data_IF_876785343065
#
_entry.id   IF_876785343065
#
_cell.length_a   1.000
_cell.length_b   1.000
_cell.length_c   1.000
_cell.angle_alpha   90.00
_cell.angle_beta   90.00
_cell.angle_gamma   90.00
#
_symmetry.space_group_name_H-M   'P 1'
#
loop_
_entity.id
_entity.type
_entity.pdbx_description
1 polymer ?
#
# COMPACT_ATOMS: atom_id res chain seq x y z
N UNK A 1 8.92 31.18 -20.15
CA UNK A 1 9.17 29.81 -19.89
C UNK A 1 7.82 29.05 -19.54
N UNK A 2 7.66 28.11 -19.68
CA UNK A 2 6.11 27.52 -19.03
C UNK A 2 6.10 26.57 -18.41
N UNK A 3 5.56 27.03 -17.34
CA UNK A 3 5.69 25.66 -15.72
C UNK A 3 4.61 24.83 -15.73
N UNK A 4 5.10 23.63 -15.17
CA UNK A 4 3.94 22.76 -14.98
C UNK A 4 3.04 22.95 -14.31
N UNK A 5 2.70 23.81 -13.14
CA UNK A 5 1.85 24.58 -12.76
C UNK A 5 2.87 25.64 -11.38
N UNK A 6 1.28 26.08 -10.78
CA UNK A 6 2.08 27.50 -10.03
C UNK A 6 3.06 26.83 -9.27
N UNK A 7 2.87 25.89 -8.38
CA UNK A 7 3.55 25.28 -7.41
C UNK A 7 5.22 24.91 -7.79
N UNK A 8 5.28 24.42 -9.40
CA UNK A 8 6.66 24.36 -9.52
C UNK A 8 6.95 25.80 -10.10
N UNK A 9 6.33 26.63 -10.85
CA UNK A 9 7.05 27.95 -10.67
C UNK A 9 7.27 28.68 -9.37
N UNK A 10 6.36 28.63 -8.29
CA UNK A 10 6.98 29.03 -7.10
C UNK A 10 8.17 28.24 -6.65
N UNK A 11 8.31 27.11 -6.74
CA UNK A 11 9.28 26.22 -6.39
C UNK A 11 11.03 26.60 -7.25
N UNK A 12 10.57 26.77 -8.54
CA UNK A 12 11.94 27.53 -9.27
C UNK A 12 12.23 29.18 -8.69
N UNK A 13 11.42 29.54 -8.43
CA UNK A 13 11.80 31.05 -7.60
C UNK A 13 12.44 30.55 -6.70
N UNK A 14 12.06 30.04 -5.95
CA UNK A 14 12.47 29.78 -4.26
C UNK A 14 14.25 29.22 -4.61
N UNK A 15 14.09 28.12 -5.74
CA UNK A 15 15.34 27.94 -5.54
C UNK A 15 16.49 28.51 -6.25
N UNK A 16 16.07 29.61 -7.22
CA UNK A 16 17.19 30.52 -7.89
C UNK A 16 17.41 31.50 -6.71
N UNK A 17 16.39 32.24 -5.81
CA UNK A 17 16.52 32.91 -4.51
C UNK A 17 17.29 32.16 -3.51
N UNK A 18 17.61 31.13 -3.48
CA UNK A 18 18.57 30.54 -2.45
C UNK A 18 19.86 29.97 -3.20
N UNK A 19 19.98 30.03 -4.51
CA UNK A 19 21.24 29.30 -4.79
C UNK A 19 22.46 29.64 -4.95
N UNK A 20 23.52 28.75 -4.60
CA UNK A 20 24.52 29.13 -4.55
C UNK A 20 25.49 29.07 -5.77
N UNK A 21 25.09 27.54 -6.46
CA UNK A 21 25.31 27.27 -7.67
C UNK A 21 24.55 26.60 -8.75
N UNK A 22 24.72 26.61 -10.33
CA UNK A 22 24.14 26.19 -10.92
C UNK A 22 24.53 25.43 -11.98
N UNK A 23 24.10 24.02 -12.18
CA UNK A 23 25.10 23.10 -13.08
C UNK A 23 23.64 22.22 -13.69
N UNK A 24 24.44 21.84 -14.86
CA UNK A 24 23.66 20.61 -16.05
C UNK A 24 24.15 19.01 -15.22
N UNK A 25 23.57 18.26 -14.66
CA UNK A 25 23.62 16.87 -14.90
C UNK A 25 22.42 16.17 -15.03
N UNK A 26 23.03 15.10 -16.13
CA UNK A 26 21.91 13.73 -15.95
C UNK A 26 20.79 14.41 -16.60
N UNK A 27 20.87 15.40 -17.46
CA UNK A 27 19.28 15.61 -17.80
C UNK A 27 18.51 16.67 -17.54
N UNK A 28 19.48 17.32 -15.99
CA UNK A 28 18.55 18.34 -15.45
C UNK A 28 19.41 19.53 -14.80
N UNK A 29 19.11 20.38 -14.95
CA UNK A 29 20.13 21.68 -13.87
C UNK A 29 19.54 21.51 -12.32
N UNK A 30 21.04 20.77 -12.08
CA UNK A 30 21.03 21.12 -10.50
C UNK A 30 20.99 23.06 -10.26
N UNK A 31 20.35 22.75 -9.04
CA UNK A 31 20.42 23.96 -8.25
C UNK A 31 20.94 23.59 -6.95
N UNK A 32 22.45 23.64 -6.60
CA UNK A 32 23.16 23.75 -5.24
C UNK A 32 22.58 25.35 -4.32
N UNK A 33 22.22 24.86 -3.14
CA UNK A 33 21.36 25.99 -2.12
C UNK A 33 21.91 26.49 -1.61
N UNK A 34 21.52 27.79 -0.57
CA UNK A 34 22.12 28.02 0.46
C UNK A 34 21.40 27.06 1.83
N UNK A 35 20.83 25.96 1.75
CA UNK A 35 19.90 25.20 2.36
C UNK A 35 21.05 23.66 2.77
N UNK A 36 21.03 23.47 4.12
CA UNK A 36 21.62 22.59 4.62
C UNK A 36 20.82 21.22 4.46
N UNK A 37 20.06 21.23 4.16
CA UNK A 37 19.10 20.15 3.75
C UNK A 37 18.83 19.24 2.33
N UNK A 38 18.42 20.48 1.93
CA UNK A 38 17.68 20.50 0.31
C UNK A 38 18.44 21.35 -0.76
N UNK A 39 18.60 20.46 -2.10
CA UNK A 39 18.91 21.00 -2.97
C UNK A 39 17.72 21.01 -3.98
N UNK A 40 17.79 21.64 -4.96
CA UNK A 40 16.91 21.47 -6.04
C UNK A 40 16.92 20.84 -7.76
N UNK A 41 16.18 20.09 -8.61
CA UNK A 41 16.83 19.96 -9.81
C UNK A 41 15.46 20.32 -10.68
N UNK A 42 15.68 21.09 -11.64
CA UNK A 42 15.09 21.58 -12.93
C UNK A 42 14.92 20.35 -14.16
N UNK A 43 13.78 19.94 -14.63
CA UNK A 43 13.89 19.70 -15.33
C UNK A 43 13.05 19.92 -16.48
N UNK A 44 13.22 19.74 -17.69
CA UNK A 44 12.12 20.06 -18.80
C UNK A 44 11.95 19.05 -19.67
N UNK A 45 10.50 18.66 -20.20
CA UNK A 45 10.26 18.23 -20.68
C UNK A 45 9.19 18.67 -22.11
N UNK A 46 9.51 18.55 -23.38
CA UNK A 46 8.41 19.12 -24.56
C UNK A 46 8.33 20.76 -24.02
N UNK A 47 9.20 21.79 -23.52
CA UNK A 47 9.09 23.25 -23.24
C UNK A 47 8.17 23.49 -21.96
N UNK A 48 7.90 21.85 -21.15
CA UNK A 48 7.22 22.16 -19.85
C UNK A 48 8.80 22.27 -18.65
N UNK A 49 8.71 23.46 -17.76
CA UNK A 49 9.27 23.43 -16.40
C UNK A 49 8.79 22.37 -15.39
N UNK A 50 9.63 21.37 -14.79
CA UNK A 50 9.20 21.55 -13.20
C UNK A 50 10.66 20.98 -12.38
N UNK A 51 9.98 21.34 -11.06
CA UNK A 51 11.23 21.42 -10.09
C UNK A 51 10.70 20.62 -8.86
N UNK A 52 11.67 19.78 -8.81
CA UNK A 52 11.85 18.84 -7.89
C UNK A 52 12.69 18.97 -7.13
N UNK A 53 12.15 18.46 -5.38
CA UNK A 53 13.60 18.58 -4.15
C UNK A 53 14.29 17.34 -4.41
N UNK A 54 15.41 17.62 -4.23
CA UNK A 54 16.64 16.38 -3.45
C UNK A 54 17.13 16.34 -2.38
N UNK A 55 17.75 15.26 -1.49
CA UNK A 55 18.21 15.64 -0.49
C UNK A 55 19.91 16.43 -0.90
N UNK A 56 20.17 17.37 -0.01
CA UNK A 56 21.63 18.23 -0.25
C UNK A 56 23.00 17.13 -0.94
N UNK A 57 23.41 17.34 -1.58
CA UNK A 57 24.55 17.08 -1.94
C UNK A 57 24.20 15.55 -2.68
N UNK A 58 23.00 16.02 -3.79
CA UNK A 58 22.98 14.40 -4.42
C UNK A 58 23.84 13.94 -5.43
N UNK A 59 24.70 13.30 -5.74
CA UNK A 59 25.71 13.36 -6.74
C UNK A 59 25.19 12.48 -7.96
N UNK A 60 23.81 12.20 -7.72
CA UNK A 60 23.84 11.16 -8.83
C UNK A 60 22.51 11.54 -8.78
N UNK A 61 21.76 12.40 -9.14
CA UNK A 61 20.50 12.91 -9.56
C UNK A 61 19.40 11.59 -9.83
N UNK A 62 19.55 10.81 -10.89
CA UNK A 62 18.59 10.19 -11.20
C UNK A 62 18.33 8.48 -9.91
N UNK A 63 19.56 8.43 -9.54
CA UNK A 63 19.74 7.65 -8.29
C UNK A 63 19.07 8.29 -7.20
N UNK A 64 19.10 9.65 -6.79
CA UNK A 64 18.23 10.04 -5.90
C UNK A 64 17.09 10.46 -6.54
N UNK A 65 16.20 10.75 -6.97
CA UNK A 65 14.88 10.62 -7.90
C UNK A 65 14.32 9.29 -7.86
N UNK A 66 15.16 8.19 -7.86
CA UNK A 66 14.88 6.90 -7.63
C UNK A 66 14.65 6.44 -9.50
N UNK A 67 15.14 7.24 -10.66
CA UNK A 67 14.83 6.64 -12.10
C UNK A 67 16.00 6.31 -12.58
N UNK A 68 16.06 5.26 -13.95
CA UNK A 68 16.63 4.99 -14.59
C UNK A 68 17.26 5.86 -16.05
N UNK A 69 15.45 5.97 -16.22
CA UNK A 69 15.56 6.41 -17.63
C UNK A 69 14.57 7.60 -17.69
N UNK A 70 14.82 8.86 -18.37
CA UNK A 70 13.94 9.67 -18.76
C UNK A 70 12.97 9.81 -19.44
N UNK A 71 11.49 9.75 -19.61
CA UNK A 71 10.45 9.49 -20.51
C UNK A 71 10.91 9.55 -22.09
N UNK A 72 12.01 10.31 -22.37
CA UNK A 72 12.16 10.16 -24.12
C UNK A 72 13.78 9.72 -24.62
N UNK A 73 14.01 9.45 -23.30
CA UNK A 73 15.37 7.59 -24.06
C UNK A 73 14.13 6.47 -24.15
N UNK A 74 15.42 5.66 -24.81
CA UNK A 74 15.00 4.80 -24.84
C UNK A 74 15.02 3.63 -24.00
N UNK A 75 13.90 3.06 -23.84
CA UNK A 75 14.03 1.82 -22.59
C UNK A 75 13.34 0.59 -22.94
N UNK A 76 13.68 -0.84 -22.21
CA UNK A 76 12.97 -1.72 -22.39
C UNK A 76 12.45 -2.24 -20.90
N UNK A 77 11.05 -2.24 -21.46
CA UNK A 77 9.91 -3.28 -20.69
C UNK A 77 10.51 -4.46 -19.56
N UNK A 78 11.24 -4.31 -18.56
CA UNK A 78 11.63 -5.12 -17.51
C UNK A 78 11.56 -4.78 -15.92
N UNK A 79 11.68 -6.26 -15.50
CA UNK A 79 11.85 -6.12 -13.74
C UNK A 79 12.64 -4.71 -13.27
N UNK A 80 12.33 -3.66 -12.39
CA UNK A 80 13.02 -2.74 -12.06
C UNK A 80 13.15 -1.75 -12.77
N UNK A 81 12.79 -1.50 -13.91
CA UNK A 81 12.88 -0.43 -14.52
C UNK A 81 12.12 0.62 -13.82
N UNK A 82 12.30 1.68 -14.33
CA UNK A 82 12.36 3.14 -13.43
C UNK A 82 12.48 4.44 -14.35
N UNK A 83 10.81 4.99 -14.39
CA UNK A 83 11.18 5.92 -15.85
C UNK A 83 10.47 7.00 -15.10
N UNK A 84 11.15 8.56 -15.48
CA UNK A 84 11.19 9.34 -15.22
C UNK A 84 9.74 10.55 -15.91
N UNK A 85 8.75 10.92 -15.44
CA UNK A 85 7.81 11.62 -16.78
C UNK A 85 7.30 12.71 -15.74
N UNK A 86 8.09 14.24 -16.09
CA UNK A 86 7.74 14.98 -15.35
C UNK A 86 8.44 15.19 -13.71
N UNK A 87 7.18 15.13 -12.77
CA UNK A 87 7.38 15.17 -11.49
C UNK A 87 6.65 13.90 -10.86
N UNK A 88 6.49 12.83 -11.89
CA UNK A 88 6.34 11.78 -12.07
C UNK A 88 6.97 10.63 -11.78
N UNK A 89 7.46 9.25 -11.14
CA UNK A 89 7.93 8.36 -11.51
C UNK A 89 7.30 6.89 -12.19
N UNK A 90 7.17 6.40 -13.48
CA UNK A 90 6.54 4.77 -13.48
C UNK A 90 8.08 3.76 -13.49
N UNK A 91 7.69 3.26 -12.01
CA UNK A 91 7.95 1.27 -12.00
C UNK A 91 8.03 0.64 -12.28
N UNK A 92 8.39 -0.58 -12.79
CA UNK A 92 7.75 -1.65 -13.81
C UNK A 92 8.30 -2.43 -12.10
N UNK A 93 8.10 -2.94 -11.34
CA UNK A 93 7.77 -3.56 -10.18
C UNK A 93 7.97 -5.35 -10.94
N UNK A 94 7.37 -5.37 -11.89
CA UNK A 94 7.22 -6.94 -12.12
C UNK A 94 6.72 -6.74 -13.77
N UNK A 95 7.38 -8.11 -14.69
CA UNK A 95 6.76 -8.08 -15.74
C UNK A 95 6.28 -9.52 -15.81
N UNK A 96 5.67 -9.71 -16.77
CA UNK A 96 5.19 -11.17 -16.70
C UNK A 96 5.24 -11.88 -18.39
N UNK A 97 6.20 -12.69 -17.71
CA UNK A 97 5.82 -13.49 -19.42
C UNK A 97 5.09 -14.60 -19.94
N UNK A 98 4.18 -14.62 -19.13
CA UNK A 98 3.21 -15.64 -19.03
C UNK A 98 2.19 -15.71 -17.89
N UNK A 99 1.08 -16.59 -18.04
CA UNK A 99 0.44 -16.40 -16.85
C UNK A 99 0.88 -17.48 -15.95
N UNK A 100 1.57 -18.03 -15.94
CA UNK A 100 2.16 -18.92 -14.91
C UNK A 100 2.98 -17.97 -13.90
N UNK A 101 3.70 -17.57 -14.75
CA UNK A 101 4.31 -16.11 -13.95
C UNK A 101 4.29 -15.00 -13.15
N UNK A 102 2.44 -14.84 -13.42
CA UNK A 102 1.73 -13.73 -13.02
C UNK A 102 1.35 -14.65 -11.91
N UNK A 103 0.81 -16.06 -12.05
CA UNK A 103 0.24 -16.81 -11.06
C UNK A 103 0.84 -17.37 -9.69
N UNK A 104 2.51 -17.20 -10.36
CA UNK A 104 3.48 -17.90 -9.00
C UNK A 104 3.66 -16.51 -8.20
N UNK A 105 3.66 -15.09 -9.12
CA UNK A 105 3.60 -13.84 -8.36
C UNK A 105 2.92 -13.82 -7.28
N UNK A 106 1.36 -14.11 -8.02
CA UNK A 106 0.19 -13.75 -7.01
C UNK A 106 0.27 -14.23 -5.77
N UNK A 107 0.51 -15.80 -5.76
CA UNK A 107 0.64 -16.91 -4.95
C UNK A 107 1.95 -16.27 -3.56
N UNK A 108 2.98 -15.56 -4.24
CA UNK A 108 4.28 -15.79 -3.23
C UNK A 108 4.38 -14.46 -2.88
N UNK A 109 3.85 -13.37 -3.63
CA UNK A 109 4.26 -12.12 -2.85
C UNK A 109 2.55 -11.22 -2.57
N UNK A 110 1.46 -10.85 -3.68
CA UNK A 110 0.71 -10.21 -3.61
C UNK A 110 0.19 -10.89 -2.69
N UNK A 111 -0.12 -12.32 -2.34
CA UNK A 111 -1.10 -12.41 -1.24
C UNK A 111 -0.37 -11.66 -0.05
N UNK A 112 0.63 -11.83 0.60
CA UNK A 112 1.44 -11.88 1.77
C UNK A 112 0.92 -10.12 1.84
N UNK A 113 1.00 -9.53 0.62
CA UNK A 113 0.93 -7.59 1.11
C UNK A 113 -0.27 -7.73 1.30
N UNK A 114 -1.16 -8.45 0.42
CA UNK A 114 -2.62 -8.55 0.66
C UNK A 114 -3.33 -8.80 1.98
N UNK A 115 -2.50 -9.94 3.00
CA UNK A 115 -3.04 -10.32 4.58
C UNK A 115 -2.48 -8.90 5.11
N UNK A 116 -1.71 -8.28 4.98
CA UNK A 116 -1.31 -6.95 5.91
C UNK A 116 -1.98 -5.72 5.28
N UNK A 117 -2.28 -5.69 4.19
CA UNK A 117 -3.28 -4.31 3.81
C UNK A 117 -4.48 -4.42 4.79
N UNK A 118 -5.28 -5.74 4.39
CA UNK A 118 -6.93 -6.11 4.98
C UNK A 118 -6.69 -5.88 6.66
N UNK A 119 -5.59 -6.50 6.56
CA UNK A 119 -5.70 -6.05 8.37
C UNK A 119 -5.52 -4.87 8.56
N UNK A 120 -4.66 -3.34 7.95
CA UNK A 120 -5.04 -2.25 8.42
C UNK A 120 -6.36 -2.00 7.48
N UNK A 121 -7.14 -2.14 7.17
CA UNK A 121 -8.52 -1.96 6.51
C UNK A 121 -9.11 -2.26 7.35
N UNK A 122 -9.02 -3.60 8.33
CA UNK A 122 -10.09 -4.09 9.50
C UNK A 122 -9.88 -3.08 10.20
N UNK A 123 -8.63 -2.35 10.85
CA UNK A 123 -8.31 -1.86 11.61
C UNK A 123 -9.00 -0.02 11.34
N UNK A 124 -9.42 -0.23 10.46
CA UNK A 124 -9.92 1.47 9.83
C UNK A 124 -8.40 2.45 9.47
N UNK A 125 -7.43 1.83 8.96
CA UNK A 125 -6.59 2.36 8.94
C UNK A 125 -6.18 2.81 7.31
N UNK A 126 -6.87 2.21 6.72
CA UNK A 126 -7.64 2.50 5.14
C UNK A 126 -8.77 2.27 4.89
N UNK A 127 -9.10 3.70 4.00
CA UNK A 127 -10.51 3.90 3.65
C UNK A 127 -10.69 2.90 2.18
N UNK A 128 -9.74 2.25 1.58
CA UNK A 128 -10.32 2.17 0.31
C UNK A 128 -10.31 0.30 -0.18
N UNK A 129 -11.37 0.13 -0.48
CA UNK A 129 -11.67 -1.22 -1.07
C UNK A 129 -10.70 -2.36 -2.10
N UNK A 130 -9.88 -3.09 -1.61
CA UNK A 130 -8.99 -3.43 -2.22
C UNK A 130 -9.53 -4.77 -3.41
N UNK A 131 -9.28 -4.82 -4.48
CA UNK A 131 -9.95 -6.00 -5.37
C UNK A 131 -9.97 -7.37 -4.89
N UNK A 132 -9.23 -7.46 -3.71
CA UNK A 132 -8.85 -9.13 -3.15
C UNK A 132 -9.96 -8.90 -1.60
N UNK A 133 -10.33 -7.96 -1.27
CA UNK A 133 -11.65 -8.02 -0.65
C UNK A 133 -13.10 -7.99 -1.06
N UNK A 134 -13.37 -6.87 -2.53
CA UNK A 134 -13.97 -7.45 -3.15
C UNK A 134 -14.38 -8.84 -4.04
N UNK A 135 -13.29 -9.58 -4.55
CA UNK A 135 -13.14 -11.22 -4.50
C UNK A 135 -13.34 -11.83 -3.31
N UNK A 136 -12.83 -12.02 -2.36
CA UNK A 136 -13.44 -12.48 -0.93
C UNK A 136 -15.04 -12.07 -0.82
N UNK A 137 -15.61 -10.96 -0.71
CA UNK A 137 -16.89 -10.65 -0.24
C UNK A 137 -17.89 -11.30 -1.86
N UNK A 138 -17.08 -11.30 -2.59
CA UNK A 138 -18.24 -12.19 -3.88
C UNK A 138 -18.42 -13.92 -3.87
N UNK A 139 -17.64 -14.41 -2.72
CA UNK A 139 -17.12 -15.45 -2.93
C UNK A 139 -18.66 -16.03 -1.52
N UNK A 140 -19.16 -14.72 -1.01
CA UNK A 140 -20.05 -15.67 -0.56
C UNK A 140 -20.05 -16.43 0.82
N UNK A 141 -18.66 -17.01 1.47
CA UNK A 141 -18.05 -17.64 2.25
C UNK A 141 -18.27 -17.25 3.34
N UNK A 142 -19.12 -18.65 4.17
CA UNK A 142 -19.89 -18.59 5.89
C UNK A 142 -18.94 -18.62 6.70
N UNK A 143 -17.70 -18.69 6.34
CA UNK A 143 -16.62 -19.00 7.32
C UNK A 143 -16.52 -17.77 7.70
N UNK A 144 -15.89 -16.43 6.45
CA UNK A 144 -15.57 -15.24 6.43
C UNK A 144 -16.50 -14.38 6.95
N UNK A 145 -17.73 -14.21 6.21
CA UNK A 145 -18.82 -14.20 7.50
C UNK A 145 -19.78 -14.39 8.63
N UNK A 146 -18.98 -15.44 9.13
CA UNK A 146 -19.41 -15.83 10.64
C UNK A 146 -18.04 -15.32 11.47
N UNK A 147 -16.69 -15.55 11.00
CA UNK A 147 -15.95 -14.94 11.81
C UNK A 147 -15.38 -13.57 11.64
N UNK A 148 -16.26 -13.15 10.82
CA UNK A 148 -16.44 -11.05 10.68
C UNK A 148 -17.75 -10.77 11.93
N UNK A 149 -18.43 -11.35 12.18
CA UNK A 149 -19.26 -11.35 13.16
C UNK A 149 -18.79 -11.68 14.27
N UNK A 150 -18.33 -12.77 14.51
CA UNK A 150 -17.58 -13.29 15.88
C UNK A 150 -16.52 -12.25 16.26
N UNK A 151 -15.68 -11.89 15.18
CA UNK A 151 -14.67 -10.49 15.61
C UNK A 151 -15.02 -9.26 16.08
N UNK A 152 -16.45 -9.15 15.68
CA UNK A 152 -17.14 -7.66 16.00
C UNK A 152 -17.86 -7.77 17.19
N UNK A 153 -18.28 -8.95 17.43
CA UNK A 153 -19.17 -9.34 19.08
C UNK A 153 -17.77 -9.52 19.81
N UNK A 154 -16.79 -10.52 19.94
CA UNK A 154 -15.08 -10.52 20.58
C UNK A 154 -14.49 -9.36 20.88
N UNK A 155 -14.44 -7.93 20.18
CA UNK A 155 -13.65 -7.07 20.75
C UNK A 155 -14.24 -6.20 21.40
N UNK A 156 -16.19 -6.01 21.27
CA UNK A 156 -17.32 -5.93 21.99
C UNK A 156 -17.49 -6.02 23.32
N UNK A 157 -17.31 -7.69 23.56
CA UNK A 157 -17.01 -7.72 24.98
C UNK A 157 -16.10 -7.71 25.72
N UNK A 158 -14.83 -8.04 25.02
CA UNK A 158 -13.75 -7.53 25.31
C UNK A 158 -13.58 -5.93 26.05
N UNK A 159 -14.08 -5.24 25.54
CA UNK A 159 -13.79 -3.52 25.65
C UNK A 159 -15.03 -3.46 26.94
N UNK A 160 -15.97 -4.16 27.12
CA UNK A 160 -17.05 -4.51 28.47
C UNK A 160 -16.22 -4.77 29.35
N UNK A 161 -15.45 -6.01 29.16
CA UNK A 161 -14.78 -6.96 30.39
C UNK A 161 -13.93 -6.24 30.84
N UNK A 162 -13.09 -5.62 30.06
CA UNK A 162 -11.68 -4.52 30.06
C UNK A 162 -12.70 -3.56 31.53
N UNK A 163 -12.97 -2.87 31.49
CA UNK A 163 -14.11 -1.71 31.46
C UNK A 163 -14.90 -2.39 33.34
N UNK A 164 -15.10 -3.53 33.34
CA UNK A 164 -15.93 -3.99 34.25
C UNK A 164 -15.54 -5.64 34.95
N UNK A 165 -14.13 -5.78 35.62
CA UNK A 165 -13.48 -6.60 35.72
C UNK A 165 -14.41 -7.49 36.86
N UNK A 166 -15.38 -7.10 37.84
CA UNK A 166 -16.18 -7.82 38.56
C UNK A 166 -17.60 -7.97 38.48
N UNK A 167 -18.32 -9.18 38.83
CA UNK A 167 -20.01 -9.43 38.19
C UNK A 167 -20.72 -9.38 36.87
N UNK A 168 -19.44 -10.03 35.98
CA UNK A 168 -20.09 -10.35 34.64
C UNK A 168 -19.96 -11.86 34.20
N UNK A 169 -19.70 -12.53 34.83
CA UNK A 169 -19.55 -14.02 34.76
C UNK A 169 -19.95 -14.18 33.66
N UNK A 170 -21.33 -14.03 33.29
CA UNK A 170 -22.03 -14.94 32.03
C UNK A 170 -21.49 -14.33 30.86
N UNK A 171 -20.90 -12.96 30.81
CA UNK A 171 -20.52 -12.18 29.83
C UNK A 171 -18.96 -12.90 29.46
N UNK A 172 -18.34 -13.33 30.69
CA UNK A 172 -17.46 -14.29 30.74
C UNK A 172 -17.24 -15.49 29.71
N UNK A 173 -18.07 -15.82 30.09
CA UNK A 173 -18.84 -17.58 29.68
C UNK A 173 -19.33 -17.17 28.06
N UNK A 174 -19.87 -16.35 27.84
CA UNK A 174 -20.02 -16.08 26.53
C UNK A 174 -19.03 -15.62 25.60
N UNK A 175 -17.81 -14.61 26.15
CA UNK A 175 -16.35 -14.19 25.59
C UNK A 175 -16.07 -15.12 25.50
N UNK A 176 -15.70 -16.51 26.39
CA UNK A 176 -14.94 -17.74 25.72
C UNK A 176 -15.84 -18.81 24.97
N UNK A 177 -16.67 -18.41 24.64
CA UNK A 177 -17.60 -19.26 24.13
C UNK A 177 -17.36 -18.61 22.39
N UNK A 178 -17.49 -17.53 22.35
CA UNK A 178 -16.58 -17.17 21.11
C UNK A 178 -15.34 -16.59 20.68
N UNK A 179 -14.40 -16.69 21.48
CA UNK A 179 -13.10 -17.25 21.49
C UNK A 179 -12.57 -18.68 21.18
N UNK A 180 -13.35 -19.90 21.47
CA UNK A 180 -13.35 -20.69 21.23
C UNK A 180 -13.94 -21.32 19.61
N UNK A 181 -14.85 -20.42 19.31
CA UNK A 181 -15.74 -20.31 18.17
C UNK A 181 -14.80 -20.01 16.89
N UNK A 182 -14.23 -18.74 17.43
CA UNK A 182 -12.86 -18.02 16.62
C UNK A 182 -11.65 -19.07 16.26
N UNK A 183 -11.20 -19.79 17.12
CA UNK A 183 -9.80 -20.49 17.15
C UNK A 183 -10.08 -21.95 16.41
N UNK A 184 -11.65 -22.01 16.49
CA UNK A 184 -12.30 -23.19 15.40
C UNK A 184 -12.34 -23.43 13.92
N UNK A 185 -13.08 -21.71 14.11
CA UNK A 185 -12.68 -21.19 12.30
C UNK A 185 -10.99 -21.38 12.02
N UNK A 186 -10.50 -20.57 12.65
CA UNK A 186 -8.59 -20.04 11.98
C UNK A 186 -8.39 -21.62 12.16
N UNK A 187 -8.60 -22.84 13.03
CA UNK A 187 -7.86 -23.80 13.10
C UNK A 187 -8.18 -24.76 11.38
N UNK A 188 -9.91 -24.72 11.58
CA UNK A 188 -10.17 -25.29 9.83
C UNK A 188 -9.37 -25.19 9.00
N UNK A 189 -9.30 -23.48 8.87
CA UNK A 189 -8.37 -23.01 7.78
C UNK A 189 -6.67 -23.30 7.80
N UNK A 190 -6.18 -23.51 8.96
CA UNK A 190 -4.83 -23.85 9.26
C UNK A 190 -4.18 -22.61 9.49
N UNK A 191 -5.16 -21.65 10.02
CA UNK A 191 -4.61 -20.23 10.48
C UNK A 191 -3.75 -20.32 11.59
N UNK A 192 -2.57 -20.25 12.42
CA UNK A 192 -2.38 -19.68 13.51
C UNK A 192 -2.91 -18.66 14.67
N UNK A 193 -2.98 -18.70 15.81
CA UNK A 193 -3.26 -17.63 16.43
C UNK A 193 -2.38 -16.71 16.54
N UNK A 194 -2.29 -15.31 16.81
CA UNK A 194 -1.79 -14.24 17.20
C UNK A 194 -2.39 -13.94 18.10
N UNK A 195 -1.66 -13.87 19.50
CA UNK A 195 -1.57 -12.85 20.49
C UNK A 195 -2.02 -11.17 20.45
N UNK A 196 -2.67 -10.76 20.67
CA UNK A 196 -2.97 -8.97 20.46
C UNK A 196 -2.11 -8.25 20.97
N UNK A 197 -1.95 -7.13 21.24
CA UNK A 197 -0.91 -5.97 21.98
C UNK A 197 -2.30 -5.94 23.45
N UNK A 198 -1.87 -6.77 24.70
CA UNK A 198 -2.49 -5.72 26.12
C UNK A 198 -1.81 -4.41 26.10
N UNK A 199 -2.63 -3.61 26.65
CA UNK A 199 -1.78 -2.66 27.35
C UNK A 199 -1.99 -3.23 28.46
N UNK A 200 -0.66 -2.82 28.68
CA UNK A 200 0.07 -2.61 30.58
C UNK A 200 -0.14 -0.96 30.49
N UNK A 201 -1.02 -0.99 31.29
CA UNK A 201 -0.84 0.98 31.73
C UNK A 201 0.13 1.03 32.33
N UNK A 202 1.46 2.22 32.13
CA UNK A 202 2.22 2.45 32.38
C UNK A 202 2.03 2.64 33.88
N UNK A 203 1.12 3.28 34.42
CA UNK A 203 1.00 4.02 35.66
C UNK A 203 0.08 2.92 36.50
N UNK A 204 0.24 1.95 36.01
CA UNK A 204 0.14 0.49 37.27
C UNK A 204 1.35 0.30 38.07
N UNK A 205 1.31 1.30 39.08
CA UNK A 205 2.18 0.82 39.68
C UNK A 205 2.01 -0.88 40.79
N UNK A 206 2.49 -1.56 40.46
CA UNK A 206 2.34 -3.17 41.19
C UNK A 206 2.94 -2.87 42.91
N UNK A 207 1.59 -2.80 43.28
CA UNK A 207 2.26 -2.74 45.03
C UNK A 207 2.50 -3.67 45.63
N UNK A 208 3.44 -3.50 46.42
CA UNK A 208 4.10 -5.05 46.86
C UNK A 208 3.40 -5.42 47.83
N UNK A 209 2.39 -5.48 48.57
CA UNK A 209 1.43 -5.53 49.37
C UNK A 209 0.28 -6.14 49.14
N UNK A 210 -0.36 -6.91 48.03
CA UNK A 210 -1.12 -7.71 47.61
C UNK A 210 -1.27 -8.50 46.92
N UNK A 211 -1.51 -9.67 47.91
CA UNK A 211 -1.57 -11.50 47.35
C UNK A 211 -2.65 -11.55 46.51
N UNK A 212 -2.99 -10.62 45.63
CA UNK A 212 -4.17 -10.76 44.91
C UNK A 212 -3.49 -11.35 43.55
N UNK A 213 -3.35 -12.38 42.85
CA UNK A 213 -3.10 -13.25 42.15
C UNK A 213 -2.94 -12.04 40.57
N UNK A 214 -2.21 -11.68 40.20
CA UNK A 214 -2.16 -10.97 38.68
C UNK A 214 -2.56 -12.57 37.69
N UNK A 215 -3.65 -12.18 37.91
CA UNK A 215 -4.75 -12.72 36.53
C UNK A 215 -3.82 -12.88 35.45
N UNK A 216 -2.77 -12.78 35.37
CA UNK A 216 -1.98 -12.68 34.03
C UNK A 216 -3.20 -11.97 32.66
N UNK A 217 -3.60 -11.22 32.39
CA UNK A 217 -4.70 -10.92 31.63
C UNK A 217 -4.72 -11.39 30.36
N UNK A 218 -4.69 -12.33 29.87
CA UNK A 218 -4.04 -13.43 28.86
C UNK A 218 -4.55 -12.38 27.60
N UNK A 219 -3.42 -12.21 27.22
CA UNK A 219 -3.44 -10.58 25.48
C UNK A 219 -4.45 -11.80 24.91
N UNK A 220 -5.35 -10.41 24.72
CA UNK A 220 -6.82 -11.14 23.49
C UNK A 220 -6.50 -11.23 21.94
N UNK A 221 -7.04 -12.33 21.74
CA UNK A 221 -6.95 -12.70 20.26
C UNK A 221 -6.62 -11.39 19.34
N UNK A 222 -5.73 -11.30 18.68
CA UNK A 222 -5.85 -10.40 17.40
C UNK A 222 -6.49 -10.80 16.46
N UNK A 223 -7.98 -10.68 16.66
CA UNK A 223 -9.39 -11.05 15.57
C UNK A 223 -9.27 -11.09 14.26
N UNK A 224 -8.96 -9.80 14.21
CA UNK A 224 -8.47 -8.57 12.80
C UNK A 224 -7.63 -9.39 12.09
N UNK A 225 -6.41 -9.57 12.50
CA UNK A 225 -5.48 -10.52 12.23
C UNK A 225 -5.86 -12.26 11.52
N UNK A 226 -6.23 -12.02 12.42
CA UNK A 226 -6.92 -14.11 11.97
C UNK A 226 -7.90 -13.49 11.06
N UNK A 227 -8.83 -13.45 10.84
CA UNK A 227 -9.71 -12.55 9.96
C UNK A 227 -9.18 -12.30 8.19
N UNK A 228 -8.05 -11.60 8.23
CA UNK A 228 -7.04 -11.11 7.61
C UNK A 228 -6.21 -12.47 6.43
N UNK A 229 -6.11 -13.39 7.38
CA UNK A 229 -5.34 -14.48 7.55
C UNK A 229 -6.13 -15.68 6.66
N UNK A 230 -7.51 -15.50 7.18
CA UNK A 230 -8.52 -16.34 6.54
C UNK A 230 -8.89 -16.26 5.32
N UNK A 231 -9.21 -15.01 5.10
CA UNK A 231 -9.71 -14.00 4.00
C UNK A 231 -8.36 -14.49 2.95
N UNK A 232 -6.97 -14.18 3.16
CA UNK A 232 -6.52 -14.47 2.01
C UNK A 232 -5.70 -15.65 1.52
N UNK A 233 -6.15 -16.64 2.82
CA UNK A 233 -6.59 -18.34 2.31
C UNK A 233 -7.47 -18.11 1.23
N UNK A 234 -8.85 -17.76 1.78
CA UNK A 234 -9.82 -18.11 0.56
C UNK A 234 -8.80 -17.16 -0.72
N UNK A 235 -8.58 -17.05 -0.85
CA UNK A 235 -8.26 -16.32 -1.82
C UNK A 235 -7.11 -17.03 -2.50
N UNK A 236 -6.23 -17.44 -1.91
CA UNK A 236 -4.68 -18.62 -2.34
C UNK A 236 -6.19 -19.77 -2.96
N UNK A 237 -6.66 -20.68 -2.30
CA UNK A 237 -8.06 -21.95 -2.13
C UNK A 237 -8.59 -21.95 -3.76
N UNK A 238 -8.87 -20.65 -3.60
CA UNK A 238 -9.85 -20.00 -5.54
C UNK A 238 -9.23 -18.92 -6.05
N UNK A 239 -7.60 -19.56 -6.42
CA UNK A 239 -6.73 -18.83 -7.27
C UNK A 239 -7.58 -18.39 -9.00
N UNK A 240 -7.93 -19.64 -9.16
CA UNK A 240 -8.33 -19.75 -10.38
C UNK A 240 -9.49 -18.68 -10.85
N UNK A 241 -10.26 -18.97 -9.95
CA UNK A 241 -11.54 -18.01 -9.82
C UNK A 241 -11.26 -16.36 -9.44
N UNK A 242 -10.07 -16.58 -8.83
CA UNK A 242 -9.43 -14.86 -8.55
C UNK A 242 -8.90 -14.38 -9.43
N UNK A 243 -8.10 -15.10 -10.34
CA UNK A 243 -7.40 -14.88 -11.68
C UNK A 243 -8.60 -14.48 -13.05
N UNK A 244 -8.98 -15.13 -13.00
CA UNK A 244 -10.44 -14.82 -13.90
C UNK A 244 -11.36 -13.32 -13.06
N UNK A 245 -11.66 -13.39 -12.37
CA UNK A 245 -12.13 -12.00 -11.43
C UNK A 245 -11.35 -10.83 -12.16
N UNK A 246 -9.96 -11.25 -11.47
CA UNK A 246 -9.04 -10.01 -12.41
C UNK A 246 -9.03 -9.58 -13.80
N UNK A 247 -9.17 -10.77 -14.60
CA UNK A 247 -9.68 -10.39 -16.06
C UNK A 247 -10.62 -9.69 -16.49
N UNK A 248 -11.94 -9.77 -15.64
CA UNK A 248 -13.13 -9.15 -15.47
C UNK A 248 -13.08 -8.07 -15.10
N UNK A 249 -12.65 -7.67 -13.91
CA UNK A 249 -12.08 -6.27 -13.72
C UNK A 249 -11.28 -5.67 -14.55
N UNK A 250 -10.27 -6.26 -15.22
CA UNK A 250 -9.61 -5.58 -15.82
C UNK A 250 -10.81 -4.45 -17.07
N UNK A 251 -10.28 -3.30 -17.04
CA UNK A 251 -10.86 -1.85 -17.24
C UNK A 251 -9.46 -0.91 -17.22
N UNK A 252 -10.60 0.31 -17.87
CA UNK A 252 -10.15 1.46 -17.49
C UNK A 252 -10.00 2.23 -16.83
N UNK A 253 -8.78 2.18 -15.92
CA UNK A 253 -8.83 2.94 -14.75
C UNK A 253 -8.05 3.97 -14.41
N UNK A 254 -8.25 4.86 -13.41
CA UNK A 254 -7.33 6.41 -13.37
C UNK A 254 -7.27 6.47 -11.83
N UNK A 255 -5.71 6.83 -12.13
CA UNK A 255 -5.14 7.75 -10.36
C UNK A 255 -4.95 9.11 -10.76
N UNK A 256 -5.09 10.11 -10.58
CA UNK A 256 -4.65 11.25 -10.56
C UNK A 256 -4.46 11.97 -12.05
N UNK A 257 -3.05 12.05 -12.65
CA UNK A 257 -3.59 12.56 -14.31
C UNK A 257 -3.24 11.04 -14.80
N UNK A 258 -3.36 9.91 -14.63
CA UNK A 258 -2.73 8.74 -14.88
C UNK A 258 -4.09 7.91 -15.53
N UNK A 259 -3.85 7.37 -16.44
CA UNK A 259 -4.65 6.07 -17.02
C UNK A 259 -4.26 5.00 -17.26
N UNK A 260 -5.32 3.89 -17.47
CA UNK A 260 -4.59 2.54 -18.12
C UNK A 260 -5.70 1.97 -17.94
N UNK A 261 -5.39 0.65 -18.88
CA UNK A 261 -6.47 -0.51 -18.92
C UNK A 261 -5.52 -1.39 -17.99
N UNK A 262 -6.46 -1.54 -17.33
CA UNK A 262 -5.70 -2.54 -15.87
C UNK A 262 -6.54 -3.07 -14.69
N UNK A 263 -6.53 -3.25 -13.87
CA UNK A 263 -6.85 -3.33 -12.22
C UNK A 263 -6.09 -2.79 -11.38
N UNK A 264 -6.85 -1.55 -10.65
CA UNK A 264 -5.90 -0.54 -9.37
C UNK A 264 -5.75 -1.80 -8.19
N UNK A 265 -4.37 -2.09 -7.89
CA UNK A 265 -4.29 -2.83 -6.48
C UNK A 265 -4.36 -1.67 -5.30
N UNK A 266 -4.36 -1.07 -5.49
CA UNK A 266 -3.50 -0.35 -4.55
C UNK A 266 -3.91 1.60 -4.46
N UNK A 267 -4.00 2.18 -3.43
CA UNK A 267 -3.38 3.30 -3.93
C UNK A 267 -3.16 3.91 -2.20
N UNK A 268 -2.04 4.91 -2.01
CA UNK A 268 -1.49 5.07 -0.87
C UNK A 268 -1.56 6.77 -0.88
N UNK A 269 -2.21 7.05 -0.15
CA UNK A 269 -1.81 8.39 0.31
C UNK A 269 -2.09 9.60 -0.64
N UNK A 270 -2.82 9.32 -2.17
CA UNK A 270 -2.77 9.86 -3.50
C UNK A 270 -1.27 10.12 -3.76
N UNK A 271 -0.29 9.69 -3.37
CA UNK A 271 1.34 9.43 -3.32
C UNK A 271 2.03 8.51 -4.68
N UNK A 272 0.73 7.25 -4.49
CA UNK A 272 1.37 6.14 -5.22
C UNK A 272 0.31 5.61 -5.97
N UNK A 273 -0.16 4.90 -6.99
CA UNK A 273 -0.54 4.14 -7.60
C UNK A 273 -0.45 2.97 -8.11
N UNK A 274 -0.45 1.48 -8.05
CA UNK A 274 -0.11 0.37 -7.97
C UNK A 274 -1.34 -0.63 -9.27
N UNK A 275 -0.99 -0.43 -10.69
CA UNK A 275 -1.42 -0.89 -11.34
C UNK A 275 -1.04 -2.61 -12.03
N UNK A 276 -1.97 -3.16 -11.80
CA UNK A 276 -2.03 -4.88 -12.71
C UNK A 276 -2.24 -4.51 -13.73
N UNK A 277 -1.11 -4.65 -14.58
CA UNK A 277 -2.01 -4.95 -16.38
C UNK A 277 -2.01 -6.13 -17.06
N UNK A 278 -2.50 -6.58 -17.49
CA UNK A 278 -3.00 -7.80 -18.18
C UNK A 278 -2.82 -8.46 -19.36
N UNK A 279 -3.00 -7.63 -19.80
CA UNK A 279 -2.65 -7.33 -21.49
C UNK A 279 -2.56 -5.84 -22.04
N UNK A 280 -1.40 -6.04 -22.79
CA UNK A 280 -0.11 -5.25 -23.47
C UNK A 280 -1.22 -3.70 -23.66
N UNK A 281 -0.94 -2.48 -23.55
CA UNK A 281 -1.45 -1.08 -23.81
C UNK A 281 -0.90 -0.14 -23.48
N UNK A 282 -1.38 1.08 -23.55
CA UNK A 282 -0.99 2.53 -23.12
C UNK A 282 -1.09 2.65 -21.68
N UNK A 283 -0.37 3.19 -20.71
CA UNK A 283 -0.40 3.88 -19.75
C UNK A 283 -0.49 5.34 -20.08
N UNK A 284 -1.02 6.14 -19.69
CA UNK A 284 -1.56 7.48 -20.61
C UNK A 284 -1.23 8.53 -19.49
N UNK A 285 -0.19 9.70 -19.37
CA UNK A 285 0.00 10.19 -18.19
C UNK A 285 -0.58 11.81 -18.87
N UNK A 286 -1.71 12.51 -18.27
CA UNK A 286 -2.39 13.70 -18.33
C UNK A 286 -1.70 14.90 -17.81
N UNK A 287 -0.55 14.91 -17.95
CA UNK A 287 0.33 16.08 -16.57
C UNK A 287 1.29 16.61 -17.83
N UNK A 288 1.03 18.04 -17.30
CA UNK A 288 1.60 18.80 -18.96
C UNK A 288 1.49 18.61 -20.20
N UNK A 289 0.27 18.31 -20.49
CA UNK A 289 -0.21 17.23 -21.74
C UNK A 289 0.10 15.47 -21.88
N UNK A 290 -0.12 14.91 -22.83
CA UNK A 290 -0.39 13.67 -23.01
C UNK A 290 1.13 12.90 -23.23
N UNK A 291 1.18 12.31 -22.25
CA UNK A 291 2.51 11.33 -22.49
C UNK A 291 1.98 9.76 -22.52
N UNK A 292 2.45 9.11 -23.12
CA UNK A 292 2.25 7.48 -23.53
C UNK A 292 3.08 6.12 -23.58
N UNK A 293 3.13 5.87 -22.35
CA UNK A 293 4.37 4.54 -21.80
C UNK A 293 3.80 3.66 -22.64
N UNK A 294 3.94 2.75 -23.40
CA UNK A 294 3.30 1.51 -24.10
C UNK A 294 4.14 0.08 -22.55
N UNK A 295 3.18 -0.52 -21.93
CA UNK A 295 3.40 -0.97 -21.32
C UNK A 295 3.07 -2.71 -21.49
N UNK A 296 3.56 -4.05 -21.07
CA UNK A 296 3.15 -4.93 -21.02
C UNK A 296 3.34 -5.81 -19.51
N UNK A 297 2.22 -6.58 -19.47
CA UNK A 297 1.65 -7.70 -18.81
C UNK A 297 2.52 -7.54 -17.40
N UNK A 298 2.11 -7.19 -16.22
CA UNK A 298 3.16 -6.53 -15.47
C UNK A 298 2.36 -5.90 -14.08
N UNK A 299 3.05 -5.45 -13.09
CA UNK A 299 3.34 -4.69 -11.72
C UNK A 299 3.75 -3.63 -12.02
N UNK A 300 3.04 -2.17 -12.11
CA UNK A 300 3.25 -1.02 -12.36
C UNK A 300 2.91 -0.07 -11.30
N UNK A 301 4.16 0.50 -10.67
CA UNK A 301 4.03 1.64 -10.04
C UNK A 301 4.10 3.02 -10.26
N UNK A 302 2.63 3.87 -10.43
CA UNK A 302 3.51 5.53 -10.46
C UNK A 302 3.69 6.29 -9.00
N UNK A 303 4.29 6.94 -9.01
CA UNK A 303 4.58 7.77 -7.56
C UNK A 303 4.69 9.37 -8.08
N UNK A 304 3.97 10.16 -6.83
CA UNK A 304 4.60 11.35 -7.49
C UNK A 304 6.08 11.59 -6.43
N UNK A 305 6.87 12.63 -7.23
CA UNK A 305 8.08 12.76 -6.72
C UNK A 305 8.51 14.25 -6.05
N UNK A 306 6.93 14.50 -5.24
CA UNK A 306 6.84 15.90 -4.66
C UNK A 306 7.93 16.11 -3.36
#
# INVERSE_FOLDING_TARGET
>A
MNFLDKFHENRYEMAMALAERTYEAQGFTYVETIDRLRDFVIGQDQGIVYVLEVHKNCVDVRKCLGINYLYHEPYQFQDGISIGVLDLVVKVVKSFRDESELRSYILDKELIQFEARDYMYLRNLSETEHVYQSFVNSLHDKEVEELAFLSRNYMEMYRILDRNPEGVDKLEEKFREVEAEILRIAGKNGVEYVEGYGKLDPDEHISEDEEHIEREVERPLDVLHILAQVRARKVRENLESFLRYLRESEGPVSWGPVKVNGVLLDSFERRTGTFLILRPGDLVINRGGEKRIHVEPGIVVVENLE
#
